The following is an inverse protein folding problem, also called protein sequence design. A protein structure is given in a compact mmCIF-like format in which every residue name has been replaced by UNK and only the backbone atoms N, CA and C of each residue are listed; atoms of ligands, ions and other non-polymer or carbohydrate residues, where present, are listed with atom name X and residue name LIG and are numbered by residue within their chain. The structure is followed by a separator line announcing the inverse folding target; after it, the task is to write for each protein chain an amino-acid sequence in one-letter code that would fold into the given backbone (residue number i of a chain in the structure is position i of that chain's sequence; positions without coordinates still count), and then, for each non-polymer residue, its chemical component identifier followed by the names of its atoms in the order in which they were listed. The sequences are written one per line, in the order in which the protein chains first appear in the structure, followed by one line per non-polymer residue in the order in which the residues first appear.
data_IF_630854175882
#
_entry.id   IF_630854175882
#
_cell.length_a   1.000
_cell.length_b   1.000
_cell.length_c   1.000
_cell.angle_alpha   90.00
_cell.angle_beta   90.00
_cell.angle_gamma   90.00
#
_symmetry.space_group_name_H-M   'P 1'
#
loop_
_entity.id
_entity.type
_entity.pdbx_description
1 polymer ?
#
# COMPACT_ATOMS: atom_id res chain seq x y z
N UNK A 1 -1.15 5.47 11.00
CA UNK A 1 -0.82 4.11 11.25
C UNK A 1 0.37 3.49 10.54
N UNK A 2 0.04 4.02 9.20
CA UNK A 2 0.89 3.22 8.34
C UNK A 2 2.21 4.06 8.40
N UNK A 3 2.36 5.13 7.93
CA UNK A 3 3.68 5.81 8.11
C UNK A 3 4.14 5.41 9.62
N UNK A 4 3.79 5.40 10.70
CA UNK A 4 4.66 5.32 12.00
C UNK A 4 4.78 3.77 11.69
N UNK A 5 3.97 2.76 11.55
CA UNK A 5 4.58 1.69 11.21
C UNK A 5 5.91 1.22 10.51
N UNK A 6 5.83 2.38 9.00
CA UNK A 6 7.19 1.96 8.09
C UNK A 6 8.70 2.87 8.56
N UNK A 7 8.38 3.95 9.80
CA UNK A 7 9.30 4.56 10.44
C UNK A 7 10.04 3.78 11.80
N UNK A 8 8.97 2.73 12.51
CA UNK A 8 9.42 1.96 13.72
C UNK A 8 10.13 1.01 13.09
N UNK A 9 9.29 0.29 12.16
CA UNK A 9 10.16 -1.30 11.24
C UNK A 9 10.84 -0.70 10.21
N UNK A 10 11.07 0.08 9.82
CA UNK A 10 12.09 0.26 8.63
C UNK A 10 11.27 -0.34 6.99
N UNK A 11 10.09 -0.38 7.37
CA UNK A 11 9.54 -1.28 6.12
C UNK A 11 8.81 -0.08 5.21
N UNK A 12 8.39 -0.55 4.06
CA UNK A 12 7.86 0.15 3.06
C UNK A 12 6.63 -0.08 2.77
N UNK A 13 5.54 0.24 3.23
CA UNK A 13 4.54 -0.57 3.17
C UNK A 13 3.63 1.06 2.38
N UNK A 14 3.83 2.24 2.66
CA UNK A 14 3.64 3.27 1.93
C UNK A 14 4.07 3.68 0.79
N UNK A 15 4.84 3.23 0.22
CA UNK A 15 5.52 2.77 -1.42
C UNK A 15 5.10 1.41 -1.41
N UNK A 16 4.91 0.50 -0.73
CA UNK A 16 3.87 -0.96 -1.41
C UNK A 16 2.38 -0.33 -2.20
N UNK A 17 1.64 0.45 -1.26
CA UNK A 17 0.67 0.76 -1.84
C UNK A 17 0.26 2.19 -2.98
N UNK A 18 1.62 2.76 -2.96
CA UNK A 18 1.56 3.85 -4.14
C UNK A 18 1.62 2.91 -5.48
N UNK A 19 2.91 2.15 -5.34
CA UNK A 19 3.00 1.38 -6.56
C UNK A 19 1.98 0.89 -7.06
N UNK A 20 1.18 -0.14 -6.12
CA UNK A 20 0.07 -0.80 -6.17
C UNK A 20 -0.87 0.02 -6.72
N UNK A 21 -1.29 1.06 -6.19
CA UNK A 21 -2.17 2.09 -7.01
C UNK A 21 -2.00 2.61 -8.18
N UNK A 22 -0.93 2.86 -8.83
CA UNK A 22 -0.22 3.31 -9.85
C UNK A 22 -0.20 2.05 -10.90
N UNK A 23 -0.05 1.26 -10.14
CA UNK A 23 -0.12 0.05 -11.04
C UNK A 23 -1.78 -0.68 -11.61
N UNK A 24 -2.59 -0.13 -10.74
CA UNK A 24 -3.93 -0.23 -11.17
C UNK A 24 -4.14 -1.25 -9.94
N UNK A 25 -3.71 -2.02 -9.02
CA UNK A 25 -3.78 -3.49 -8.54
C UNK A 25 -3.21 -4.74 -9.15
N UNK A 26 -2.87 -4.53 -10.21
CA UNK A 26 -2.15 -5.02 -10.66
C UNK A 26 -0.54 -5.53 -10.23
N UNK A 27 -0.83 -7.19 -9.42
CA UNK A 27 0.10 -7.42 -8.61
C UNK A 27 1.25 -7.88 -9.50
N UNK A 28 1.38 -8.17 -10.46
CA UNK A 28 2.50 -8.83 -10.93
C UNK A 28 2.97 -7.19 -11.78
N UNK A 29 2.61 -6.39 -12.07
CA UNK A 29 3.25 -5.22 -12.47
C UNK A 29 3.81 -4.44 -11.32
N UNK A 30 2.93 -4.32 -9.83
CA UNK A 30 3.45 -3.55 -8.87
C UNK A 30 4.87 -4.04 -8.36
N UNK A 31 4.74 -5.70 -8.60
CA UNK A 31 6.10 -6.00 -7.86
C UNK A 31 7.46 -6.03 -8.94
N UNK A 32 7.06 -6.09 -10.17
CA UNK A 32 8.36 -5.66 -11.18
C UNK A 32 8.65 -3.90 -10.67
N UNK A 33 7.68 -3.39 -10.71
CA UNK A 33 8.14 -1.67 -10.34
C UNK A 33 8.82 -1.68 -9.54
N UNK A 34 8.55 -2.97 -8.07
CA UNK A 34 8.99 -2.37 -6.41
C UNK A 34 9.94 -3.16 -6.78
N UNK A 35 10.10 -3.70 -7.41
CA UNK A 35 11.56 -4.90 -7.92
C UNK A 35 11.89 -6.05 -6.50
N UNK A 36 10.49 -6.15 -6.09
CA UNK A 36 9.80 -7.35 -5.17
C UNK A 36 9.82 -8.59 -5.58
N UNK A 37 9.72 -9.57 -5.35
CA UNK A 37 8.74 -11.03 -5.44
C UNK A 37 7.50 -10.74 -4.89
N UNK A 38 6.69 -11.77 -6.15
CA UNK A 38 5.30 -10.97 -5.71
C UNK A 38 4.88 -11.84 -4.45
N UNK A 39 5.50 -12.77 -3.56
CA UNK A 39 5.24 -13.48 -2.32
C UNK A 39 5.11 -11.93 -1.50
N UNK A 40 6.67 -11.48 -1.41
CA UNK A 40 6.72 -10.13 -0.75
C UNK A 40 5.94 -9.19 -1.01
N UNK A 41 4.85 -8.95 -1.81
CA UNK A 41 4.08 -8.15 -1.98
C UNK A 41 2.97 -8.44 -1.44
N UNK A 42 2.25 -9.66 -1.74
CA UNK A 42 1.38 -9.83 -1.38
C UNK A 42 1.40 -10.07 0.33
N UNK A 43 2.21 -10.56 0.98
CA UNK A 43 2.78 -10.49 2.20
C UNK A 43 2.68 -8.91 2.99
N UNK A 44 3.50 -7.67 1.87
CA UNK A 44 2.94 -6.31 2.51
C UNK A 44 1.12 -5.95 2.68
N UNK A 45 0.98 -6.39 1.63
CA UNK A 45 -0.60 -6.24 1.07
C UNK A 45 -1.62 -6.61 2.21
N UNK A 46 -1.15 -7.87 2.81
CA UNK A 46 -2.04 -8.71 4.07
C UNK A 46 -1.47 -7.67 5.19
N UNK A 47 -0.26 -7.32 5.40
CA UNK A 47 0.16 -6.16 6.40
C UNK A 47 -0.53 -5.25 6.55
N UNK A 48 -0.81 -4.26 5.32
CA UNK A 48 -1.54 -2.99 4.91
C UNK A 48 -2.89 -3.29 5.33
N UNK A 49 -3.37 -4.18 5.13
CA UNK A 49 -5.02 -5.29 5.77
C UNK A 49 -5.00 -4.91 6.96
N UNK A 50 -4.25 -5.74 7.48
CA UNK A 50 -4.20 -5.86 8.93
C UNK A 50 -3.89 -4.53 9.91
N UNK A 51 -3.08 -3.45 9.37
CA UNK A 51 -2.84 -2.29 9.90
C UNK A 51 -3.87 -1.13 9.99
N UNK A 52 -4.29 -1.16 8.58
CA UNK A 52 -5.46 -0.48 8.60
C UNK A 52 -7.19 -1.10 8.62
N UNK A 53 -6.69 -2.09 9.02
CA UNK A 53 -8.43 -2.42 8.88
C UNK A 53 -9.34 -2.75 7.88
N UNK A 54 -8.57 -2.55 7.05
CA UNK A 54 -9.58 -2.14 5.60
C UNK A 54 -9.31 -3.40 4.31
N UNK A 55 -10.22 -4.16 3.68
CA UNK A 55 -9.86 -5.11 2.77
C UNK A 55 -9.20 -4.35 1.57
N UNK A 56 -8.37 -4.84 1.20
CA UNK A 56 -8.12 -4.35 -0.52
C UNK A 56 -8.73 -5.23 -1.26
N UNK A 57 -9.66 -6.10 -1.15
CA UNK A 57 -10.44 -6.42 -2.38
C UNK A 57 -11.74 -5.25 -2.66
N UNK A 58 -11.94 -4.54 -1.48
CA UNK A 58 -13.14 -3.55 -1.74
C UNK A 58 -13.03 -2.22 -2.37
N UNK A 59 -13.88 -2.05 -3.40
CA UNK A 59 -13.88 -0.66 -3.85
C UNK A 59 -13.61 0.23 -3.33
N UNK A 60 -14.37 0.43 -2.25
CA UNK A 60 -14.78 1.66 -1.28
C UNK A 60 -13.47 1.85 -0.27
N UNK A 61 -13.27 0.89 0.38
CA UNK A 61 -11.74 1.00 0.86
C UNK A 61 -10.51 0.82 -0.01
N UNK A 62 -10.50 0.70 -1.44
CA UNK A 62 -9.18 1.00 -1.87
C UNK A 62 -9.01 2.01 -2.57
N UNK A 63 -10.29 2.83 -2.88
CA UNK A 63 -10.64 4.46 -3.21
C UNK A 63 -10.46 5.38 -1.60
N UNK A 64 -10.78 5.05 -0.40
CA UNK A 64 -10.59 5.72 0.82
C UNK A 64 -8.63 5.66 1.40
N UNK A 65 -8.39 4.47 0.67
CA UNK A 65 -7.09 4.71 1.16
C UNK A 65 -5.84 5.22 -0.12
N UNK A 66 -6.34 5.57 -1.06
CA UNK A 66 -5.75 5.95 -2.53
C UNK A 66 -5.46 7.42 -2.28
N UNK A 67 -6.98 7.62 -2.17
CA UNK A 67 -7.71 9.55 -1.56
C UNK A 67 -5.87 10.08 -0.41
N UNK A 68 -6.37 8.87 0.58
CA UNK A 68 -5.54 9.72 1.58
C UNK A 68 -4.14 9.56 1.39
N UNK A 69 -3.55 8.48 1.18
CA UNK A 69 -2.38 8.83 0.23
C UNK A 69 -2.02 10.42 -1.03
N UNK A 70 -2.64 10.35 -1.46
CA UNK A 70 -2.91 11.84 -2.58
C UNK A 70 -3.10 13.04 -2.00
N UNK A 71 -4.14 12.87 -0.52
CA UNK A 71 -3.96 14.14 0.32
C UNK A 71 -2.99 14.48 1.45
N UNK A 72 -2.06 13.22 1.59
CA UNK A 72 -0.64 13.18 2.13
C UNK A 72 0.15 14.35 1.91
N UNK A 73 0.49 14.98 1.21
CA UNK A 73 1.60 16.08 0.70
C UNK A 73 0.52 17.58 0.76
N UNK A 74 -0.76 17.66 0.70
CA UNK A 74 -1.27 18.84 0.92
C UNK A 74 -1.89 18.65 2.53
N UNK A 75 -1.88 18.25 3.25
CA UNK A 75 -2.30 18.00 4.62
C UNK A 75 -0.91 17.98 5.41
N UNK A 76 0.19 18.55 5.02
CA UNK A 76 1.60 18.11 5.59
C UNK A 76 1.91 20.14 6.14
#
# INVERSE_FOLDING_TARGET
KLIAHDEEHNSELVETLEGFFSCHGNLSQTATRLHIHRNTLTYRLERIANITQLDLNDADARFSLQLALKLRPVMK
#
